data_IF_138255695115
#
_entry.id   IF_138255695115
#
_cell.length_a   1.000
_cell.length_b   1.000
_cell.length_c   1.000
_cell.angle_alpha   90.00
_cell.angle_beta   90.00
_cell.angle_gamma   90.00
#
_symmetry.space_group_name_H-M   'P 1'
#
loop_
_entity.id
_entity.type
_entity.pdbx_description
1 polymer ?
#
# COMPACT_ATOMS: atom_id res chain seq x y z
N UNK A 1 -58.12 -30.84 -57.70
CA UNK A 1 -56.94 -31.17 -58.27
C UNK A 1 -55.41 -31.02 -57.23
N UNK A 2 -55.01 -31.78 -56.77
CA UNK A 2 -54.13 -32.34 -55.86
C UNK A 2 -53.77 -31.29 -54.85
N UNK A 3 -53.97 -31.53 -53.76
CA UNK A 3 -52.49 -31.90 -52.36
C UNK A 3 -51.43 -30.94 -52.46
N UNK A 4 -51.07 -30.92 -51.03
CA UNK A 4 -51.21 -31.66 -50.43
C UNK A 4 -51.19 -30.83 -48.65
N UNK A 5 -51.80 -31.41 -47.77
CA UNK A 5 -52.01 -30.73 -46.40
C UNK A 5 -50.72 -31.01 -45.47
N UNK A 6 -51.02 -30.65 -44.40
CA UNK A 6 -49.44 -30.79 -43.25
C UNK A 6 -48.88 -29.72 -42.11
N UNK A 7 -48.80 -29.07 -41.42
CA UNK A 7 -49.63 -29.86 -40.03
C UNK A 7 -49.37 -28.85 -39.04
N UNK A 8 -50.53 -28.68 -38.35
CA UNK A 8 -50.53 -28.17 -37.27
C UNK A 8 -50.32 -26.66 -36.55
N UNK A 9 -51.25 -25.82 -36.34
CA UNK A 9 -51.69 -24.84 -35.10
C UNK A 9 -51.14 -25.15 -33.67
N UNK A 10 -49.77 -24.88 -33.36
CA UNK A 10 -50.06 -24.25 -32.14
C UNK A 10 -49.32 -23.55 -31.70
N UNK A 11 -49.40 -22.63 -31.04
CA UNK A 11 -48.93 -21.74 -29.70
C UNK A 11 -47.68 -21.47 -29.20
N UNK A 12 -46.47 -20.68 -29.03
CA UNK A 12 -46.16 -20.22 -28.15
C UNK A 12 -45.81 -18.91 -28.33
N UNK A 13 -45.93 -18.25 -27.11
CA UNK A 13 -44.95 -16.99 -27.25
C UNK A 13 -44.00 -16.97 -26.85
N UNK A 14 -42.62 -17.19 -27.44
CA UNK A 14 -41.32 -16.82 -26.78
C UNK A 14 -40.86 -16.62 -28.03
N UNK A 15 -39.99 -15.17 -28.34
CA UNK A 15 -38.63 -14.68 -27.76
C UNK A 15 -38.14 -13.75 -28.06
N UNK A 16 -38.69 -12.63 -27.38
CA UNK A 16 -38.15 -11.52 -27.09
C UNK A 16 -37.00 -11.68 -25.99
N UNK A 17 -35.64 -12.08 -26.72
CA UNK A 17 -34.38 -12.00 -26.34
C UNK A 17 -33.10 -12.31 -26.90
N UNK A 18 -33.29 -10.91 -28.25
CA UNK A 18 -32.13 -10.73 -28.95
C UNK A 18 -31.54 -9.60 -28.67
N UNK A 19 -30.03 -10.42 -28.57
CA UNK A 19 -29.16 -9.88 -28.45
C UNK A 19 -28.57 -8.74 -27.92
N UNK A 20 -27.77 -8.49 -26.80
CA UNK A 20 -27.06 -7.56 -26.10
C UNK A 20 -25.91 -7.65 -27.04
N UNK A 21 -25.49 -6.27 -27.84
CA UNK A 21 -24.34 -6.05 -28.63
C UNK A 21 -22.87 -6.36 -27.80
N UNK A 22 -22.26 -7.24 -27.34
CA UNK A 22 -20.94 -6.87 -27.05
C UNK A 22 -20.15 -6.35 -27.67
N UNK A 23 -18.86 -5.51 -26.82
CA UNK A 23 -18.36 -4.69 -27.86
C UNK A 23 -17.36 -5.41 -27.55
N UNK A 24 -16.04 -5.60 -28.73
CA UNK A 24 -14.72 -6.24 -29.50
C UNK A 24 -13.92 -5.65 -28.72
N UNK A 25 -12.73 -6.44 -28.50
CA UNK A 25 -11.41 -5.93 -27.25
C UNK A 25 -10.77 -5.06 -27.45
N UNK A 26 -10.13 -4.02 -26.33
CA UNK A 26 -9.19 -2.89 -26.53
C UNK A 26 -8.12 -3.72 -25.38
N UNK A 27 -6.92 -4.33 -26.26
CA UNK A 27 -5.65 -4.58 -25.47
C UNK A 27 -5.05 -3.21 -25.31
N UNK A 28 -5.00 -2.68 -24.54
CA UNK A 28 -3.89 -1.90 -23.88
C UNK A 28 -3.96 -1.86 -22.58
N UNK A 29 -2.91 -1.93 -21.49
CA UNK A 29 -1.89 -1.43 -20.80
C UNK A 29 -1.38 -2.16 -19.95
N UNK A 30 -0.29 -2.20 -20.35
CA UNK A 30 1.05 -3.44 -19.07
C UNK A 30 1.02 -1.99 -18.28
N UNK A 31 0.27 -2.07 -17.55
CA UNK A 31 0.68 -1.51 -16.15
C UNK A 31 0.76 -2.22 -14.91
N UNK A 32 2.09 -2.39 -14.77
CA UNK A 32 2.74 -3.36 -13.20
C UNK A 32 2.71 -2.14 -12.20
N UNK A 33 1.03 -2.69 -11.83
CA UNK A 33 0.30 -1.62 -10.68
C UNK A 33 0.82 -2.88 -9.72
N UNK A 34 1.50 -1.61 -8.87
CA UNK A 34 2.08 -2.60 -7.14
C UNK A 34 0.56 -2.91 -6.60
N UNK A 35 0.47 -3.66 -6.16
CA UNK A 35 -0.90 -4.17 -5.09
C UNK A 35 -0.32 -3.20 -3.81
N UNK A 36 -1.60 -2.13 -3.54
CA UNK A 36 -2.25 -1.44 -2.61
C UNK A 36 -1.38 0.18 -2.01
N UNK A 37 -1.20 0.58 -3.21
CA UNK A 37 -0.62 2.21 -2.60
C UNK A 37 -1.45 3.70 -3.47
N UNK A 38 -2.71 3.42 -3.90
CA UNK A 38 -2.93 4.12 -4.70
C UNK A 38 -3.77 5.82 -4.20
N UNK A 39 -3.23 6.49 -3.75
CA UNK A 39 -4.11 7.28 -2.72
C UNK A 39 -2.81 7.89 -1.57
N UNK A 40 -2.15 7.47 -1.15
CA UNK A 40 -1.12 7.68 0.41
C UNK A 40 0.02 8.53 -0.26
N UNK A 41 0.21 9.55 0.44
CA UNK A 41 1.32 10.90 0.34
C UNK A 41 2.39 9.73 1.17
N UNK A 42 3.30 9.47 0.30
CA UNK A 42 4.84 8.56 1.07
C UNK A 42 5.59 9.79 0.95
N UNK A 43 6.43 10.01 2.59
CA UNK A 43 7.01 11.04 2.87
C UNK A 43 8.79 10.56 2.94
N UNK A 44 9.59 11.07 2.17
CA UNK A 44 11.07 10.24 2.08
C UNK A 44 11.80 11.18 3.58
N UNK A 45 12.84 9.77 3.98
CA UNK A 45 12.75 9.65 4.90
C UNK A 45 14.07 11.39 5.25
N UNK A 46 14.50 11.88 4.68
CA UNK A 46 15.58 12.90 4.86
C UNK A 46 14.28 14.41 4.83
N UNK A 47 12.99 14.32 4.68
CA UNK A 47 12.36 15.29 4.79
C UNK A 47 11.51 15.04 6.38
N UNK A 48 11.77 14.37 7.02
CA UNK A 48 11.19 13.69 8.53
C UNK A 48 12.20 14.87 9.33
N UNK A 49 11.89 15.98 9.92
CA UNK A 49 12.42 16.66 10.79
C UNK A 49 11.22 16.29 12.47
N UNK A 50 12.13 16.92 13.49
CA UNK A 50 11.87 17.36 14.92
C UNK A 50 10.60 17.73 14.85
N UNK A 51 9.71 17.15 15.14
CA UNK A 51 8.34 17.07 15.71
C UNK A 51 7.03 18.64 15.49
N UNK A 52 8.04 19.90 15.43
CA UNK A 52 7.66 20.79 14.87
C UNK A 52 6.25 21.03 13.98
N UNK A 53 6.74 20.66 12.85
CA UNK A 53 6.53 21.02 11.64
C UNK A 53 5.56 19.93 10.67
N UNK A 54 5.67 18.58 11.19
CA UNK A 54 5.47 17.38 10.65
C UNK A 54 4.08 17.47 11.21
N UNK A 55 3.46 16.43 9.92
CA UNK A 55 2.13 15.70 10.03
C UNK A 55 2.27 14.51 11.73
N UNK A 56 1.01 14.52 12.17
CA UNK A 56 0.66 13.67 13.30
C UNK A 56 0.97 12.31 13.10
N UNK A 57 0.81 11.59 11.52
CA UNK A 57 1.01 10.75 11.07
C UNK A 57 1.43 10.63 9.30
N UNK A 58 2.34 10.02 9.09
CA UNK A 58 2.48 9.86 7.90
C UNK A 58 2.74 8.13 7.15
N UNK A 59 3.33 8.25 6.03
CA UNK A 59 3.79 6.99 5.36
C UNK A 59 5.17 6.77 4.78
N UNK A 60 6.18 5.89 5.42
CA UNK A 60 7.36 5.97 4.57
C UNK A 60 7.67 4.24 4.07
N UNK A 61 8.04 4.26 2.95
CA UNK A 61 8.38 3.21 2.02
C UNK A 61 10.03 2.84 2.09
N UNK A 62 10.52 2.04 2.57
CA UNK A 62 11.99 1.62 2.47
C UNK A 62 12.18 -0.14 2.75
N UNK A 63 13.26 -0.05 2.73
CA UNK A 63 13.80 -1.57 3.15
C UNK A 63 14.61 -1.56 4.84
N UNK A 64 14.63 -2.68 4.85
CA UNK A 64 14.49 -3.20 6.14
C UNK A 64 15.94 -3.26 6.60
N UNK A 65 17.24 -2.55 7.00
CA UNK A 65 18.15 -2.59 6.95
C UNK A 65 19.23 -3.15 8.44
N UNK A 66 18.19 -3.34 9.34
CA UNK A 66 18.67 -3.74 11.03
C UNK A 66 17.44 -4.26 11.24
N UNK A 67 17.70 -4.98 12.52
CA UNK A 67 16.19 -5.55 13.72
C UNK A 67 17.36 -5.71 14.45
N UNK A 68 16.36 -5.28 15.88
CA UNK A 68 16.86 -4.82 17.21
C UNK A 68 15.60 -5.00 17.94
N UNK A 69 16.01 -6.50 18.41
CA UNK A 69 14.27 -6.88 19.41
C UNK A 69 14.70 -5.97 20.44
N UNK A 70 13.21 -5.04 21.41
CA UNK A 70 13.56 -4.92 22.38
C UNK A 70 12.20 -5.63 23.48
N UNK A 71 12.40 -5.01 24.58
CA UNK A 71 11.29 -5.12 25.49
C UNK A 71 10.10 -5.50 25.19
N UNK A 72 9.16 -6.20 24.38
CA UNK A 72 7.82 -6.48 24.05
C UNK A 72 7.82 -5.48 22.56
N UNK A 73 8.58 -4.98 22.21
CA UNK A 73 8.64 -4.20 20.95
C UNK A 73 9.73 -4.54 20.05
N UNK A 74 9.84 -4.07 18.80
CA UNK A 74 11.00 -4.13 17.88
C UNK A 74 11.39 -2.63 17.53
N UNK A 75 12.76 -3.05 17.28
CA UNK A 75 12.96 -1.48 16.52
C UNK A 75 13.91 -1.52 14.80
N UNK A 76 13.41 -1.32 13.76
CA UNK A 76 13.78 -1.65 13.20
C UNK A 76 14.19 -0.28 12.22
N UNK A 77 15.85 -0.39 11.63
CA UNK A 77 16.31 0.43 10.98
C UNK A 77 15.51 0.09 9.13
N UNK A 78 15.22 1.65 9.08
CA UNK A 78 14.50 1.32 7.85
C UNK A 78 15.39 2.56 6.95
N UNK A 79 15.76 1.74 5.66
CA UNK A 79 16.29 3.11 4.70
C UNK A 79 15.58 2.99 3.26
N UNK A 80 15.80 4.29 2.73
CA UNK A 80 15.27 4.51 1.21
C UNK A 80 16.54 5.15 0.36
N UNK A 81 16.19 5.48 -0.96
CA UNK A 81 17.53 6.50 -1.25
C UNK A 81 17.82 8.10 -0.64
N UNK A 82 17.09 8.22 0.21
CA UNK A 82 16.64 9.52 1.10
C UNK A 82 17.56 9.49 2.23
N UNK A 83 17.74 8.19 3.11
CA UNK A 83 17.95 8.48 4.19
C UNK A 83 17.31 7.17 5.06
N UNK A 84 18.25 6.89 6.13
CA UNK A 84 17.94 6.30 7.28
C UNK A 84 16.96 6.33 8.65
N UNK A 85 15.89 5.54 9.21
CA UNK A 85 14.96 6.11 10.42
C UNK A 85 14.96 4.54 11.35
N UNK A 86 14.74 5.12 12.38
CA UNK A 86 14.40 3.96 13.04
C UNK A 86 13.01 4.03 13.47
N UNK A 87 12.59 3.01 12.98
CA UNK A 87 10.73 2.34 13.77
C UNK A 87 10.16 1.65 14.56
N UNK A 88 9.97 2.11 15.81
CA UNK A 88 9.48 1.44 16.95
C UNK A 88 8.05 0.86 16.71
N UNK A 89 8.27 -0.63 16.48
CA UNK A 89 6.90 -1.33 16.50
C UNK A 89 6.31 -2.50 17.37
N UNK A 90 5.34 -3.00 17.56
CA UNK A 90 5.49 -3.83 17.92
C UNK A 90 5.04 -5.59 16.78
N UNK A 91 4.92 -5.10 15.70
CA UNK A 91 5.22 -5.93 14.49
C UNK A 91 6.24 -6.63 14.56
N UNK A 92 6.66 -8.28 15.04
CA UNK A 92 7.76 -8.86 14.61
C UNK A 92 7.56 -9.34 13.17
N UNK A 93 9.18 -9.71 13.04
CA UNK A 93 9.14 -10.57 11.47
C UNK A 93 9.38 -9.62 10.40
N UNK A 94 10.14 -8.20 10.56
CA UNK A 94 10.18 -7.63 9.39
C UNK A 94 11.71 -8.41 8.79
N UNK A 95 11.90 -8.61 7.97
CA UNK A 95 13.02 -9.19 7.50
C UNK A 95 13.99 -8.50 6.66
N UNK A 96 15.42 -8.68 7.02
CA UNK A 96 16.43 -8.01 6.39
C UNK A 96 16.60 -7.61 4.98
N UNK A 97 16.56 -7.02 4.28
CA UNK A 97 16.11 -6.49 3.02
C UNK A 97 14.33 -6.63 2.38
N UNK A 98 14.15 -6.63 3.16
CA UNK A 98 12.48 -6.32 3.11
C UNK A 98 11.81 -5.39 2.80
N UNK A 99 11.08 -5.06 1.57
CA UNK A 99 10.27 -3.57 1.34
C UNK A 99 9.20 -3.49 2.76
N UNK A 100 9.15 -1.96 3.14
CA UNK A 100 7.75 -2.24 3.82
C UNK A 100 7.41 -0.38 3.53
N UNK A 101 6.17 -0.87 4.09
CA UNK A 101 5.32 0.80 3.58
C UNK A 101 4.85 0.76 5.38
N UNK A 102 5.42 1.81 6.17
CA UNK A 102 5.13 1.73 7.50
C UNK A 102 4.26 2.93 7.51
N UNK A 103 3.06 3.24 8.41
CA UNK A 103 2.56 4.25 9.08
C UNK A 103 3.15 4.69 10.26
N UNK A 104 3.17 6.23 10.69
CA UNK A 104 3.63 6.02 12.13
C UNK A 104 3.67 7.37 12.63
N UNK A 105 3.44 8.02 13.66
CA UNK A 105 3.90 9.08 14.40
C UNK A 105 5.46 9.47 14.36
N UNK A 106 5.64 10.49 14.25
CA UNK A 106 7.09 10.99 14.43
C UNK A 106 6.93 11.49 15.64
N UNK A 107 8.42 11.23 16.32
CA UNK A 107 9.04 11.07 18.16
C UNK A 107 10.29 11.80 17.49
N UNK A 108 10.53 12.55 18.71
CA UNK A 108 11.82 13.17 19.08
C UNK A 108 12.49 12.70 20.03
N UNK A 109 13.79 12.17 20.18
CA UNK A 109 14.65 11.85 21.74
C UNK A 109 15.33 12.67 21.23
N UNK A 110 15.19 13.87 22.80
CA UNK A 110 16.43 14.78 22.98
C UNK A 110 17.05 13.72 24.03
N UNK A 111 18.68 14.12 23.82
CA UNK A 111 20.08 13.48 24.53
C UNK A 111 20.95 14.55 24.69
N UNK A 112 20.74 15.45 25.90
CA UNK A 112 21.73 16.44 26.06
C UNK A 112 22.84 15.84 26.75
N UNK A 113 24.03 16.61 26.36
CA UNK A 113 25.68 16.15 26.92
C UNK A 113 26.91 16.91 26.48
N UNK A 114 27.02 17.48 27.76
CA UNK A 114 28.35 18.74 27.71
C UNK A 114 27.64 19.68 26.93
N UNK A 115 26.64 20.13 26.89
CA UNK A 115 25.54 21.43 25.94
C UNK A 115 25.53 20.63 24.82
N UNK A 116 25.98 19.49 24.32
CA UNK A 116 25.25 19.09 22.38
C UNK A 116 24.32 18.31 22.67
N UNK A 117 23.48 18.84 21.85
CA UNK A 117 22.22 17.65 21.95
C UNK A 117 22.50 16.30 20.73
N UNK A 118 22.40 15.34 21.15
CA UNK A 118 22.62 14.19 20.34
C UNK A 118 20.94 13.08 20.04
N UNK A 119 20.25 13.46 20.26
CA UNK A 119 19.47 12.87 19.86
C UNK A 119 18.62 12.53 18.55
N UNK A 120 17.62 12.04 18.65
CA UNK A 120 17.31 11.73 17.58
C UNK A 120 15.62 11.54 16.77
N UNK A 121 16.07 11.22 15.71
CA UNK A 121 14.07 11.21 15.59
C UNK A 121 13.85 9.98 15.09
N UNK A 122 12.83 9.49 15.56
CA UNK A 122 12.03 8.09 15.11
C UNK A 122 10.59 7.99 15.10
N UNK A 123 10.28 7.13 13.94
CA UNK A 123 8.74 6.71 13.80
C UNK A 123 8.40 5.72 14.88
N UNK A 124 7.37 5.85 15.53
CA UNK A 124 6.38 5.05 16.34
C UNK A 124 4.92 4.41 15.17
N UNK A 125 5.28 3.29 14.83
CA UNK A 125 4.31 2.95 14.33
C UNK A 125 2.80 2.82 14.83
N UNK A 126 1.67 3.53 13.99
CA UNK A 126 0.21 3.51 14.70
C UNK A 126 -0.73 2.84 13.60
#
# INVERSE_FOLDING_TARGET
MQLRKNFNTCSIALLFLAGLCSCSSLSTSRLKTDNGSIGKNITLIEQIKPATDMPNILYIRGKVERQVPLVNQWAYQIHDSTGKIWVITHQPHFQAGQEVLIRGKVNYKSIPLADQEFGEVYLEES
#
